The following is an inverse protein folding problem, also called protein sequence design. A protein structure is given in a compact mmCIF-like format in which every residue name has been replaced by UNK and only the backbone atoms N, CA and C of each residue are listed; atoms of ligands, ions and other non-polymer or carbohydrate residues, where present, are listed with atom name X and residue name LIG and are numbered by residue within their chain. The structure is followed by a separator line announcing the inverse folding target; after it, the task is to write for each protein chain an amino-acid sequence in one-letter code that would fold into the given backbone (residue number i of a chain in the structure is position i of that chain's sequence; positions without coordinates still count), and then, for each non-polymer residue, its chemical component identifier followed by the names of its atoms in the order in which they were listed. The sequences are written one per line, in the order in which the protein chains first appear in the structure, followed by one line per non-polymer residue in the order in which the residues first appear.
data_IF_512868711458
#
_entry.id   IF_512868711458
#
_cell.length_a   1.000
_cell.length_b   1.000
_cell.length_c   1.000
_cell.angle_alpha   90.00
_cell.angle_beta   90.00
_cell.angle_gamma   90.00
#
_symmetry.space_group_name_H-M   'P 1'
#
loop_
_entity.id
_entity.type
_entity.pdbx_description
1 polymer ?
#
# COMPACT_ATOMS: atom_id res chain seq x y z
N UNK A 1 93.46 72.26 83.62
CA UNK A 1 94.98 71.68 84.09
C UNK A 1 95.14 70.82 82.47
N UNK A 2 95.82 71.16 81.81
CA UNK A 2 96.69 70.27 80.77
C UNK A 2 98.10 69.87 81.15
N UNK A 3 97.65 68.46 81.54
CA UNK A 3 98.71 67.52 82.14
C UNK A 3 99.61 67.91 80.85
N UNK A 4 101.04 68.33 81.68
CA UNK A 4 102.29 68.26 80.99
C UNK A 4 103.05 67.18 80.77
N UNK A 5 103.15 66.46 79.74
CA UNK A 5 103.35 65.19 79.02
C UNK A 5 105.20 65.27 79.42
N UNK A 6 105.98 66.52 79.74
CA UNK A 6 107.60 66.27 79.33
C UNK A 6 107.99 66.19 81.01
N UNK A 7 107.12 65.29 81.82
CA UNK A 7 108.18 65.20 82.94
C UNK A 7 109.05 63.66 82.26
N UNK A 8 110.11 64.13 82.04
CA UNK A 8 111.32 62.93 82.04
C UNK A 8 110.96 61.79 83.03
N UNK A 9 110.71 60.82 82.60
CA UNK A 9 110.57 59.38 83.63
C UNK A 9 112.01 59.01 84.02
N UNK A 10 112.38 59.01 85.48
CA UNK A 10 113.96 59.24 85.74
C UNK A 10 114.92 58.07 84.67
N UNK A 11 115.73 58.98 84.23
CA UNK A 11 117.13 58.51 83.75
C UNK A 11 117.77 58.11 84.65
N UNK A 12 118.08 56.71 84.80
CA UNK A 12 118.89 55.80 85.37
C UNK A 12 119.08 54.92 84.22
N UNK A 13 120.13 55.40 83.81
CA UNK A 13 121.36 54.31 82.73
C UNK A 13 121.70 53.34 83.80
N UNK A 14 121.56 51.72 83.17
CA UNK A 14 122.02 50.66 84.07
C UNK A 14 123.75 51.00 83.76
N UNK A 15 124.33 50.52 84.52
CA UNK A 15 126.16 50.60 85.04
C UNK A 15 126.33 49.31 84.22
N UNK A 16 127.00 48.99 83.36
CA UNK A 16 127.65 47.56 83.08
C UNK A 16 129.00 47.97 83.11
N UNK A 17 129.65 47.21 84.09
CA UNK A 17 130.78 46.79 84.62
C UNK A 17 132.41 47.54 84.62
N UNK A 18 131.74 49.13 83.99
CA UNK A 18 132.78 50.11 84.26
C UNK A 18 131.98 51.61 83.33
N UNK A 19 130.51 51.77 83.01
CA UNK A 19 130.40 52.92 82.58
C UNK A 19 128.68 52.72 82.63
N UNK A 20 127.77 53.97 81.73
CA UNK A 20 126.50 53.31 81.80
C UNK A 20 126.92 52.69 80.24
N UNK A 21 125.65 51.79 80.01
CA UNK A 21 124.90 51.20 78.56
C UNK A 21 125.34 52.16 77.80
N UNK A 22 125.97 52.14 77.05
CA UNK A 22 125.82 52.95 75.48
C UNK A 22 124.91 53.27 74.47
N UNK A 23 123.93 52.13 74.77
CA UNK A 23 122.98 51.27 73.45
C UNK A 23 121.94 52.28 73.63
N UNK A 24 121.84 52.23 75.16
CA UNK A 24 120.63 52.80 75.62
C UNK A 24 120.60 54.04 76.25
N UNK A 25 121.87 54.80 76.47
CA UNK A 25 122.01 56.82 76.36
C UNK A 25 121.90 57.13 74.85
N UNK A 26 122.52 55.95 73.72
CA UNK A 26 121.98 56.62 72.64
C UNK A 26 120.77 56.78 71.60
N UNK A 27 120.20 55.61 72.49
CA UNK A 27 118.53 55.68 72.37
C UNK A 27 117.70 56.52 73.55
N UNK A 28 117.82 56.97 74.06
CA UNK A 28 117.85 58.15 75.23
C UNK A 28 118.48 59.24 74.53
N UNK A 29 119.13 59.66 73.36
CA UNK A 29 119.92 60.77 73.05
C UNK A 29 118.91 60.96 71.70
N UNK A 30 118.75 59.79 71.33
CA UNK A 30 118.46 59.99 69.32
C UNK A 30 116.68 60.17 70.01
N UNK A 31 115.97 59.73 71.06
CA UNK A 31 114.39 60.25 71.35
C UNK A 31 114.48 61.94 72.03
N UNK A 32 115.41 61.87 72.68
CA UNK A 32 115.36 63.73 73.18
C UNK A 32 115.31 64.71 72.15
N UNK A 33 116.31 64.16 70.74
CA UNK A 33 116.71 64.73 69.60
C UNK A 33 115.56 64.85 68.27
N UNK A 34 114.45 63.52 68.59
CA UNK A 34 113.22 63.34 67.68
C UNK A 34 112.38 64.40 68.66
N UNK A 35 112.08 64.37 69.80
CA UNK A 35 111.21 65.37 70.87
C UNK A 35 111.80 66.78 70.63
N UNK A 36 113.11 66.95 70.24
CA UNK A 36 113.36 68.60 70.33
C UNK A 36 113.14 69.02 68.63
N UNK A 37 113.32 67.82 67.87
CA UNK A 37 112.99 68.25 66.41
C UNK A 37 111.37 68.33 66.35
N UNK A 38 110.59 67.59 66.67
CA UNK A 38 108.70 67.46 66.73
C UNK A 38 108.59 68.93 67.75
N UNK A 39 109.22 69.55 68.75
CA UNK A 39 109.01 70.73 69.23
C UNK A 39 109.31 71.71 68.56
N UNK A 40 110.76 72.07 67.60
CA UNK A 40 110.63 72.81 67.14
C UNK A 40 110.00 72.90 65.61
N UNK A 41 109.77 71.64 65.11
CA UNK A 41 108.60 71.40 64.04
C UNK A 41 106.89 72.45 64.38
N UNK A 42 106.64 72.07 65.48
CA UNK A 42 105.53 72.37 66.21
C UNK A 42 105.63 74.16 66.60
N UNK A 43 106.73 74.89 66.69
CA UNK A 43 106.86 75.95 66.81
C UNK A 43 106.84 76.67 66.18
N UNK A 44 107.32 75.98 64.53
CA UNK A 44 107.26 76.23 63.39
C UNK A 44 106.67 76.75 63.07
N UNK A 45 105.42 75.90 63.17
CA UNK A 45 104.25 75.83 62.60
C UNK A 45 103.07 76.55 63.69
N UNK A 46 103.50 77.08 64.49
CA UNK A 46 102.87 78.07 65.58
C UNK A 46 103.24 79.20 64.88
N UNK A 47 104.32 79.46 64.60
CA UNK A 47 104.85 80.71 64.40
C UNK A 47 104.32 81.03 63.18
N UNK A 48 104.10 80.22 62.05
CA UNK A 48 103.48 80.34 60.35
C UNK A 48 102.07 80.35 60.49
N UNK A 49 101.20 79.86 61.61
CA UNK A 49 100.31 80.42 61.31
C UNK A 49 99.72 81.41 62.35
N UNK A 50 100.56 82.00 63.24
CA UNK A 50 100.43 83.01 64.03
C UNK A 50 100.91 84.15 63.02
N UNK A 51 101.66 84.23 62.13
CA UNK A 51 102.11 85.09 61.34
C UNK A 51 100.78 85.36 59.84
N UNK A 52 100.28 84.32 59.59
CA UNK A 52 98.92 83.89 58.75
C UNK A 52 98.06 85.02 59.17
N UNK A 53 97.71 84.97 60.57
CA UNK A 53 96.88 85.29 61.21
C UNK A 53 96.65 86.92 61.20
N UNK A 54 98.07 86.98 61.53
CA UNK A 54 98.37 88.57 61.49
C UNK A 54 98.41 89.55 60.24
N UNK A 55 98.59 88.44 59.25
CA UNK A 55 97.87 88.86 57.19
C UNK A 55 96.66 89.23 57.39
N UNK A 56 95.65 88.13 57.86
CA UNK A 56 94.18 88.05 57.77
C UNK A 56 93.86 89.22 58.14
N UNK A 57 94.36 89.30 59.73
CA UNK A 57 93.82 90.92 60.91
C UNK A 57 94.12 92.21 60.05
N UNK A 58 95.13 92.02 59.35
CA UNK A 58 95.59 93.65 58.62
C UNK A 58 94.78 93.66 57.14
N UNK A 59 94.52 92.31 56.89
CA UNK A 59 93.78 92.77 55.72
C UNK A 59 92.44 93.38 55.62
N UNK A 60 91.77 92.45 56.99
CA UNK A 60 90.51 93.22 57.66
C UNK A 60 90.17 94.49 57.75
N UNK A 61 91.68 95.05 58.57
CA UNK A 61 91.54 95.92 59.43
C UNK A 61 91.52 97.00 58.10
N UNK A 62 92.45 96.86 57.00
CA UNK A 62 92.32 97.73 56.45
C UNK A 62 91.19 97.80 55.06
N UNK A 63 90.48 96.89 54.66
CA UNK A 63 88.91 96.67 54.56
C UNK A 63 88.14 97.48 55.66
N UNK A 64 88.13 97.19 56.50
CA UNK A 64 87.26 98.05 57.41
C UNK A 64 87.44 99.45 57.23
N UNK A 65 88.63 100.09 57.57
CA UNK A 65 88.98 101.64 57.50
C UNK A 65 89.00 102.20 55.77
N UNK A 66 88.73 101.58 55.06
CA UNK A 66 88.64 101.43 53.50
C UNK A 66 87.08 101.95 53.57
N UNK A 67 86.15 100.75 54.21
CA UNK A 67 84.41 100.94 54.14
C UNK A 67 84.15 102.07 54.81
N UNK A 68 84.63 102.29 55.91
CA UNK A 68 84.26 103.45 56.47
C UNK A 68 84.44 104.70 56.51
N UNK A 69 85.65 104.92 55.50
CA UNK A 69 86.04 106.08 54.59
C UNK A 69 84.55 106.18 53.47
N UNK A 70 84.49 105.06 53.20
CA UNK A 70 83.53 105.22 52.16
C UNK A 70 82.04 105.48 52.60
N UNK A 71 81.49 104.81 53.95
CA UNK A 71 80.38 105.39 54.94
C UNK A 71 80.43 106.85 55.15
N UNK A 72 81.92 107.14 55.95
CA UNK A 72 81.75 108.66 55.60
C UNK A 72 81.89 109.56 54.74
N UNK A 73 82.39 109.30 53.96
CA UNK A 73 81.97 109.70 52.49
C UNK A 73 80.13 109.78 52.20
N UNK A 74 79.58 108.67 52.60
CA UNK A 74 78.25 108.67 52.03
C UNK A 74 77.15 109.57 53.54
N UNK A 75 77.70 109.59 54.44
CA UNK A 75 76.81 109.93 55.54
C UNK A 75 77.25 111.61 55.33
N UNK A 76 77.55 112.27 54.76
CA UNK A 76 77.63 113.73 54.40
C UNK A 76 76.81 114.38 53.62
N UNK A 77 75.65 115.10 53.64
CA UNK A 77 74.89 115.52 52.61
C UNK A 77 75.73 115.64 51.38
N UNK A 78 75.20 115.40 50.17
CA UNK A 78 75.99 115.83 49.17
C UNK A 78 76.03 117.24 48.50
N UNK A 79 76.78 117.99 48.50
CA UNK A 79 77.06 119.54 48.19
C UNK A 79 77.53 119.57 47.16
N UNK A 80 78.64 118.83 46.43
CA UNK A 80 78.94 118.88 44.89
C UNK A 80 78.41 117.43 44.27
N UNK A 81 78.57 118.03 42.97
CA UNK A 81 77.73 117.28 41.60
C UNK A 81 78.54 116.64 41.35
N UNK A 82 79.53 115.97 41.53
CA UNK A 82 80.23 114.39 41.84
C UNK A 82 79.63 113.52 42.76
N UNK A 83 79.44 113.97 44.20
CA UNK A 83 78.65 113.08 44.81
C UNK A 83 77.18 112.56 44.80
N UNK A 84 76.63 113.74 44.15
CA UNK A 84 75.23 113.48 43.50
C UNK A 84 75.57 112.02 42.30
N UNK A 85 76.53 112.87 41.39
CA UNK A 85 76.64 111.59 40.25
C UNK A 85 77.02 110.18 40.42
N UNK A 86 78.12 110.29 42.19
CA UNK A 86 78.59 108.97 42.34
C UNK A 86 77.20 108.13 42.90
N UNK A 87 75.93 108.92 43.88
CA UNK A 87 75.15 108.24 44.13
C UNK A 87 73.82 108.15 43.38
N UNK A 88 73.91 108.29 42.05
CA UNK A 88 73.06 107.98 41.01
C UNK A 88 73.80 106.52 40.37
N UNK A 89 74.95 106.62 40.05
CA UNK A 89 75.54 105.58 39.70
C UNK A 89 75.18 104.44 40.57
N UNK A 90 75.62 104.31 41.87
CA UNK A 90 75.17 103.71 43.08
C UNK A 90 73.65 103.08 42.86
N UNK A 91 73.06 104.09 42.80
CA UNK A 91 71.61 104.05 43.23
C UNK A 91 71.24 102.99 41.47
N UNK A 92 71.58 103.60 40.15
CA UNK A 92 71.82 102.64 38.93
C UNK A 92 72.07 101.18 39.05
N UNK A 93 73.14 101.18 39.87
CA UNK A 93 73.52 99.94 40.10
C UNK A 93 72.83 98.99 41.08
N UNK A 94 72.19 99.00 42.16
CA UNK A 94 71.68 98.24 43.25
C UNK A 94 69.64 97.96 42.12
N UNK A 95 69.40 99.12 41.10
CA UNK A 95 68.54 99.01 40.11
C UNK A 95 68.74 97.89 39.13
N UNK A 96 70.25 97.96 38.85
CA UNK A 96 70.55 97.26 38.23
C UNK A 96 70.24 95.63 38.75
N UNK A 97 70.87 95.63 39.61
CA UNK A 97 71.01 94.47 40.57
C UNK A 97 69.32 93.67 41.15
N UNK A 98 68.47 95.26 41.41
CA UNK A 98 67.27 94.69 41.99
C UNK A 98 66.64 94.16 40.81
N UNK A 99 66.54 94.51 39.52
CA UNK A 99 65.97 93.98 38.08
C UNK A 99 66.22 92.68 37.62
N UNK A 100 67.68 92.35 37.97
CA UNK A 100 68.57 90.95 37.53
C UNK A 100 67.94 90.03 38.56
N UNK A 101 67.61 89.91 39.71
CA UNK A 101 67.29 89.35 40.85
C UNK A 101 65.76 89.35 40.69
N UNK A 102 64.49 90.55 40.31
CA UNK A 102 63.09 90.08 40.01
C UNK A 102 63.08 89.39 38.28
N UNK A 103 64.35 89.33 37.67
CA UNK A 103 64.28 88.59 36.39
C UNK A 103 64.20 87.44 36.81
N UNK A 104 65.53 86.94 37.96
CA UNK A 104 65.85 85.94 38.01
C UNK A 104 64.74 84.88 38.87
N UNK A 105 64.00 85.53 39.96
CA UNK A 105 62.85 85.16 40.47
C UNK A 105 61.90 85.05 39.78
N UNK A 106 61.27 85.84 38.24
CA UNK A 106 60.39 85.79 37.74
C UNK A 106 60.52 84.67 36.73
N UNK A 107 61.93 83.86 36.58
CA UNK A 107 62.39 83.05 35.81
C UNK A 107 61.83 81.51 36.55
N UNK A 108 62.61 81.61 37.83
CA UNK A 108 62.07 80.59 38.90
C UNK A 108 60.74 80.30 39.16
N UNK A 109 60.11 81.03 38.98
CA UNK A 109 58.59 81.01 39.46
C UNK A 109 57.31 80.70 37.74
N UNK A 110 58.64 81.17 36.48
CA UNK A 110 58.08 80.48 35.33
C UNK A 110 58.02 79.19 35.26
N UNK A 111 59.69 78.52 35.47
CA UNK A 111 59.93 77.44 35.41
C UNK A 111 59.00 76.05 36.28
N UNK A 112 58.72 76.86 37.54
CA UNK A 112 57.73 76.33 38.72
C UNK A 112 56.89 75.77 37.92
N UNK A 113 56.15 77.48 37.67
CA UNK A 113 54.71 76.92 36.72
C UNK A 113 54.45 75.86 35.68
N UNK A 114 55.59 76.08 34.51
CA UNK A 114 55.62 75.03 33.50
C UNK A 114 56.10 73.97 34.43
N UNK A 115 56.70 73.32 35.04
CA UNK A 115 56.98 72.11 35.58
C UNK A 115 55.35 71.64 36.06
N UNK A 116 54.88 71.74 36.66
CA UNK A 116 53.45 71.63 37.36
C UNK A 116 52.67 71.11 36.39
N UNK A 117 52.36 72.69 35.12
CA UNK A 117 51.81 72.13 34.43
C UNK A 117 51.71 70.75 33.31
N UNK A 118 53.61 70.58 33.57
CA UNK A 118 53.72 69.48 32.59
C UNK A 118 53.35 68.05 33.24
N UNK A 119 53.79 68.28 34.27
CA UNK A 119 53.40 67.14 35.23
C UNK A 119 51.55 66.97 35.60
N UNK A 120 50.93 67.93 35.09
CA UNK A 120 49.49 68.08 35.49
C UNK A 120 49.05 66.94 33.66
N UNK A 121 49.94 67.81 32.87
CA UNK A 121 49.26 67.16 31.76
C UNK A 121 49.82 65.67 31.56
N UNK A 122 51.06 64.87 31.68
CA UNK A 122 51.25 64.02 31.95
C UNK A 122 50.47 63.16 32.91
N UNK A 123 49.95 63.41 33.60
CA UNK A 123 49.29 62.84 34.72
C UNK A 123 47.95 62.63 34.02
N UNK A 124 47.25 63.55 33.56
CA UNK A 124 46.10 63.63 32.64
C UNK A 124 46.41 62.57 31.44
N UNK A 125 47.34 62.44 30.91
CA UNK A 125 47.25 61.49 29.60
C UNK A 125 47.47 60.04 30.49
N UNK A 126 47.79 60.23 31.37
CA UNK A 126 48.08 58.69 32.31
C UNK A 126 46.91 58.11 32.54
N UNK A 127 46.07 59.16 33.16
CA UNK A 127 44.65 58.53 33.75
C UNK A 127 43.38 58.29 32.07
N UNK A 128 43.85 59.42 31.16
CA UNK A 128 42.76 58.97 29.60
C UNK A 128 43.52 57.22 29.15
N UNK A 129 45.02 56.90 28.81
CA UNK A 129 45.33 56.00 28.46
C UNK A 129 45.07 54.85 29.63
N UNK A 130 44.90 54.56 30.95
CA UNK A 130 44.52 53.83 31.79
C UNK A 130 42.81 53.40 31.77
N UNK A 131 42.03 54.82 31.67
CA UNK A 131 40.86 54.83 31.19
C UNK A 131 40.20 53.82 29.82
N UNK A 132 41.48 54.61 28.33
CA UNK A 132 41.19 53.82 27.52
C UNK A 132 41.61 52.69 27.67
N UNK A 133 42.46 51.69 27.72
CA UNK A 133 42.82 50.30 28.17
C UNK A 133 41.41 49.33 28.91
N UNK A 134 41.13 50.19 29.96
CA UNK A 134 39.98 49.82 30.81
C UNK A 134 38.62 49.30 29.55
N UNK A 135 37.99 50.53 28.78
CA UNK A 135 37.43 50.51 28.50
C UNK A 135 37.60 49.26 27.13
N UNK A 136 38.50 49.28 26.37
CA UNK A 136 39.10 48.61 25.46
C UNK A 136 38.66 46.48 26.23
N UNK A 137 39.41 46.65 27.29
CA UNK A 137 39.10 45.23 27.78
C UNK A 137 37.69 45.16 27.85
N UNK A 138 36.97 45.61 28.70
CA UNK A 138 35.73 46.04 28.55
C UNK A 138 34.81 45.85 27.76
N UNK A 139 35.22 46.03 26.67
CA UNK A 139 34.59 46.09 25.25
C UNK A 139 34.92 44.53 24.73
N UNK A 140 35.84 44.01 24.72
CA UNK A 140 36.33 42.82 24.95
C UNK A 140 36.31 41.92 25.24
N UNK A 141 35.57 41.89 26.51
CA UNK A 141 34.71 41.12 27.52
C UNK A 141 33.82 40.98 26.96
N UNK A 142 32.87 41.71 27.05
CA UNK A 142 31.41 41.91 26.43
C UNK A 142 31.15 41.09 24.89
N UNK A 143 32.36 41.53 24.28
CA UNK A 143 32.30 41.14 22.66
C UNK A 143 32.29 39.74 23.13
N UNK A 144 33.24 38.72 23.86
CA UNK A 144 33.78 37.58 23.91
C UNK A 144 32.53 36.57 24.45
N UNK A 145 32.08 37.27 25.18
CA UNK A 145 30.71 37.00 26.21
C UNK A 145 29.45 36.69 25.12
N UNK A 146 29.43 37.63 24.17
CA UNK A 146 28.41 37.83 23.16
C UNK A 146 28.75 36.85 21.83
N UNK A 147 29.91 36.32 21.59
CA UNK A 147 30.08 35.07 21.03
C UNK A 147 30.07 34.00 21.97
N UNK A 148 30.48 34.30 22.91
CA UNK A 148 30.36 32.84 23.53
C UNK A 148 29.19 32.62 23.84
N UNK A 149 27.67 33.34 24.33
CA UNK A 149 26.60 33.32 23.68
C UNK A 149 26.08 33.14 22.62
N UNK A 150 26.33 33.23 21.16
CA UNK A 150 25.93 32.97 20.25
C UNK A 150 25.92 31.54 20.06
N UNK A 151 27.79 31.24 20.05
CA UNK A 151 27.99 29.61 20.19
C UNK A 151 26.80 28.67 20.86
N UNK A 152 26.92 29.03 22.03
CA UNK A 152 26.01 28.10 22.78
C UNK A 152 24.42 27.82 22.64
N UNK A 153 24.07 29.22 21.41
CA UNK A 153 22.61 28.86 21.51
C UNK A 153 22.79 28.58 19.52
N UNK A 154 23.60 28.42 18.68
CA UNK A 154 24.06 27.42 17.87
C UNK A 154 24.28 26.34 18.24
N UNK A 155 24.99 25.84 19.11
CA UNK A 155 24.84 24.34 19.70
C UNK A 155 23.09 24.16 20.45
N UNK A 156 22.85 24.44 21.20
CA UNK A 156 21.43 24.36 21.10
C UNK A 156 20.22 24.15 20.10
N UNK A 157 20.86 24.84 19.10
CA UNK A 157 19.81 24.86 17.92
C UNK A 157 20.66 23.62 17.24
N UNK A 158 21.49 22.87 17.01
CA UNK A 158 22.21 22.14 16.30
C UNK A 158 21.81 20.88 17.08
N UNK A 159 21.83 20.72 18.52
CA UNK A 159 20.57 19.97 19.25
C UNK A 159 19.65 19.89 19.03
N UNK A 160 18.91 20.59 19.03
CA UNK A 160 17.71 20.38 19.17
C UNK A 160 17.01 20.39 17.56
N UNK A 161 17.61 20.69 16.57
CA UNK A 161 17.56 19.93 15.51
C UNK A 161 17.95 18.53 15.22
N UNK A 162 19.31 17.92 15.52
CA UNK A 162 19.36 17.02 15.56
C UNK A 162 18.38 15.94 16.43
N UNK A 163 17.61 16.50 17.67
CA UNK A 163 16.67 15.40 18.70
C UNK A 163 15.16 15.36 17.35
N UNK A 164 14.84 16.46 16.82
CA UNK A 164 13.95 16.66 15.98
C UNK A 164 13.79 16.09 14.60
N UNK A 165 15.26 15.62 14.07
CA UNK A 165 15.48 14.41 13.18
C UNK A 165 15.18 13.51 13.48
N UNK A 166 15.56 12.76 14.30
CA UNK A 166 15.89 11.65 15.16
C UNK A 166 14.26 11.38 15.62
N UNK A 167 13.08 12.26 16.01
CA UNK A 167 11.94 11.89 16.68
C UNK A 167 11.09 12.01 14.99
N UNK A 168 11.26 12.60 14.31
CA UNK A 168 10.61 11.96 12.74
C UNK A 168 11.00 10.38 12.43
N UNK A 169 12.45 10.06 12.60
CA UNK A 169 13.19 8.71 11.85
C UNK A 169 11.94 8.04 12.79
N UNK A 170 12.16 8.18 13.66
CA UNK A 170 11.53 7.08 14.70
C UNK A 170 10.63 6.74 14.57
N UNK A 171 9.34 8.04 14.75
CA UNK A 171 8.13 8.18 13.71
C UNK A 171 7.81 7.94 12.99
N UNK A 172 8.82 7.85 11.98
CA UNK A 172 8.42 6.94 10.30
C UNK A 172 8.77 5.77 10.67
N UNK A 173 9.66 5.54 10.87
CA UNK A 173 9.93 3.70 11.42
C UNK A 173 9.08 3.57 11.81
N UNK A 174 8.50 3.89 13.21
CA UNK A 174 7.01 3.23 13.34
C UNK A 174 5.91 3.28 12.75
N UNK A 175 5.77 4.36 11.57
CA UNK A 175 4.61 4.29 10.94
C UNK A 175 4.90 3.08 9.58
N UNK A 176 6.11 3.42 9.76
CA UNK A 176 6.30 2.05 8.54
C UNK A 176 6.51 0.96 8.21
N UNK A 177 6.29 0.47 9.67
CA UNK A 177 6.35 -0.67 10.71
C UNK A 177 4.87 -1.18 10.56
N UNK A 178 4.57 0.08 11.01
CA UNK A 178 3.01 -0.52 11.45
C UNK A 178 1.75 -0.35 9.76
N UNK A 179 2.17 0.64 9.16
CA UNK A 179 1.58 0.16 7.60
C UNK A 179 1.82 -1.17 7.09
N UNK A 180 3.46 -1.23 7.13
CA UNK A 180 3.57 -2.79 6.67
C UNK A 180 2.92 -4.31 7.15
N UNK A 181 2.83 -3.94 8.49
CA UNK A 181 2.12 -5.05 9.35
C UNK A 181 0.24 -5.09 9.21
N UNK A 182 0.16 -3.89 8.94
CA UNK A 182 -1.32 -4.06 8.69
C UNK A 182 -1.91 -4.12 7.44
N UNK A 183 -0.87 -3.78 6.44
CA UNK A 183 -0.99 -4.44 4.96
C UNK A 183 -0.47 -6.19 4.71
N UNK A 184 -0.08 -6.44 5.27
CA UNK A 184 0.10 -8.38 5.72
C UNK A 184 -0.90 -8.72 6.28
N UNK A 185 -1.31 -8.44 7.41
CA UNK A 185 -2.82 -8.49 7.94
C UNK A 185 -3.74 -8.77 7.24
N UNK A 186 -3.87 -7.22 6.22
CA UNK A 186 -4.76 -7.32 5.28
C UNK A 186 -4.94 -8.08 4.04
N UNK A 187 -3.54 -8.46 3.43
CA UNK A 187 -3.43 -9.57 2.84
C UNK A 187 -3.85 -10.95 3.19
N UNK A 188 -3.74 -11.18 4.41
CA UNK A 188 -4.10 -12.29 4.83
C UNK A 188 -5.27 -12.80 4.99
N UNK A 189 -5.88 -11.37 5.43
CA UNK A 189 -7.33 -11.47 5.95
C UNK A 189 -7.90 -11.65 4.75
N UNK A 190 -7.73 -10.91 3.64
CA UNK A 190 -8.12 -11.47 1.73
C UNK A 190 -8.04 -12.78 1.76
N UNK A 191 -6.84 -13.41 1.82
CA UNK A 191 -6.35 -14.87 1.53
C UNK A 191 -7.37 -15.25 1.65
N UNK A 192 -7.74 -15.10 3.56
CA UNK A 192 -8.88 -16.17 3.98
C UNK A 192 -10.31 -16.13 3.50
N UNK A 193 -10.47 -14.94 2.92
CA UNK A 193 -12.15 -14.74 2.77
C UNK A 193 -12.02 -15.52 0.71
N UNK A 194 -10.75 -15.36 0.58
CA UNK A 194 -10.73 -16.00 -1.04
C UNK A 194 -10.64 -17.58 -1.07
N UNK A 195 -10.54 -17.74 0.45
CA UNK A 195 -10.04 -19.48 0.64
C UNK A 195 -11.29 -20.12 0.68
N UNK A 196 -12.27 -19.29 1.72
CA UNK A 196 -13.90 -19.48 2.13
C UNK A 196 -14.82 -19.54 0.88
N UNK A 197 -14.54 -18.40 0.33
CA UNK A 197 -15.36 -18.62 -1.04
C UNK A 197 -14.97 -19.54 -1.90
N UNK A 198 -13.63 -19.62 -1.89
CA UNK A 198 -13.63 -21.07 -2.82
C UNK A 198 -14.19 -22.16 -2.95
N UNK A 199 -13.83 -22.52 -1.62
CA UNK A 199 -14.15 -24.01 -0.42
C UNK A 199 -15.63 -23.85 -0.83
N UNK A 200 -16.64 -22.78 -0.60
CA UNK A 200 -17.84 -22.75 -0.63
C UNK A 200 -18.18 -22.67 -2.16
N UNK A 201 -17.78 -22.61 -2.80
CA UNK A 201 -18.08 -22.40 -4.36
C UNK A 201 -17.66 -23.52 -4.62
N UNK A 202 -16.62 -24.39 -4.53
CA UNK A 202 -16.10 -25.93 -4.74
C UNK A 202 -18.03 -27.01 -4.23
N UNK A 203 -17.99 -26.46 -2.82
CA UNK A 203 -19.29 -27.26 -2.17
C UNK A 203 -20.51 -26.81 -3.10
N UNK A 204 -20.76 -25.97 -3.11
CA UNK A 204 -22.38 -25.33 -4.12
C UNK A 204 -22.13 -26.40 -5.78
N UNK A 205 -21.07 -26.23 -6.38
CA UNK A 205 -20.86 -26.74 -7.28
C UNK A 205 -20.74 -28.56 -7.23
N UNK A 206 -20.70 -29.11 -6.13
CA UNK A 206 -20.48 -30.17 -5.93
C UNK A 206 -21.95 -30.75 -5.91
N UNK A 207 -22.56 -29.93 -4.68
CA UNK A 207 -24.11 -30.21 -4.62
C UNK A 207 -25.28 -30.02 -5.64
N UNK A 208 -24.94 -28.93 -6.57
CA UNK A 208 -25.58 -28.63 -7.59
C UNK A 208 -25.03 -30.13 -8.89
N UNK A 209 -23.89 -30.80 -8.78
CA UNK A 209 -23.55 -31.55 -9.87
C UNK A 209 -24.70 -33.27 -9.47
N UNK A 210 -24.66 -33.46 -7.36
CA UNK A 210 -25.28 -34.57 -7.30
C UNK A 210 -27.37 -34.10 -7.80
N UNK A 211 -27.63 -33.06 -7.03
CA UNK A 211 -28.95 -32.75 -7.43
C UNK A 211 -28.63 -32.86 -8.84
N UNK A 212 -28.42 -32.66 -9.85
CA UNK A 212 -28.15 -32.78 -11.60
C UNK A 212 -28.35 -34.31 -11.88
N UNK A 213 -27.53 -34.91 -10.89
CA UNK A 213 -27.49 -36.71 -11.29
C UNK A 213 -28.58 -37.39 -10.46
N UNK A 214 -29.30 -36.90 -9.29
CA UNK A 214 -30.59 -37.62 -8.66
C UNK A 214 -31.71 -37.37 -9.85
N UNK A 215 -31.47 -35.64 -10.30
CA UNK A 215 -32.96 -35.39 -11.45
C UNK A 215 -32.76 -36.82 -12.35
N UNK A 216 -31.14 -36.76 -13.42
CA UNK A 216 -31.40 -37.37 -14.19
C UNK A 216 -31.83 -38.85 -13.88
N UNK A 217 -31.59 -39.65 -12.62
CA UNK A 217 -31.47 -41.11 -12.04
C UNK A 217 -33.31 -41.20 -11.85
N UNK A 218 -34.08 -39.81 -11.69
CA UNK A 218 -35.15 -39.48 -11.37
C UNK A 218 -35.66 -39.68 -12.50
N UNK A 219 -35.50 -39.19 -13.46
CA UNK A 219 -35.74 -38.69 -15.04
C UNK A 219 -35.80 -40.28 -15.69
N UNK A 220 -34.77 -40.95 -15.36
CA UNK A 220 -34.52 -42.28 -16.58
C UNK A 220 -35.04 -43.40 -15.69
N UNK A 221 -35.34 -43.34 -14.51
CA UNK A 221 -36.78 -44.20 -13.80
C UNK A 221 -38.00 -44.02 -14.26
N UNK A 222 -38.29 -42.90 -14.43
CA UNK A 222 -39.66 -42.18 -14.75
C UNK A 222 -39.54 -42.45 -16.42
N UNK A 223 -38.47 -42.71 -16.93
CA UNK A 223 -39.11 -42.95 -18.67
C UNK A 223 -39.01 -44.26 -18.94
N UNK A 224 -38.11 -45.33 -18.06
CA UNK A 224 -38.27 -46.81 -18.00
C UNK A 224 -39.60 -47.16 -17.73
N UNK A 225 -39.85 -47.09 -16.56
CA UNK A 225 -41.34 -47.05 -16.55
C UNK A 225 -42.61 -46.53 -16.99
N UNK A 226 -42.59 -45.64 -18.22
CA UNK A 226 -42.95 -44.88 -19.08
C UNK A 226 -43.02 -45.94 -20.20
N UNK A 227 -41.64 -46.12 -20.48
CA UNK A 227 -41.58 -47.01 -21.85
C UNK A 227 -42.27 -48.18 -21.53
N UNK A 228 -42.33 -49.07 -20.32
CA UNK A 228 -42.65 -50.39 -19.86
C UNK A 228 -43.77 -50.39 -20.02
N UNK A 229 -44.96 -49.33 -19.64
CA UNK A 229 -45.87 -49.14 -19.58
C UNK A 229 -46.46 -49.20 -21.27
N UNK A 230 -45.71 -47.90 -22.22
CA UNK A 230 -46.21 -48.24 -23.20
C UNK A 230 -45.74 -49.22 -24.09
N UNK A 231 -44.75 -49.94 -24.16
CA UNK A 231 -44.96 -51.45 -24.22
C UNK A 231 -45.71 -52.77 -24.03
N UNK A 232 -46.08 -52.28 -22.97
CA UNK A 232 -47.13 -53.20 -22.57
C UNK A 232 -48.34 -53.20 -23.20
N UNK A 233 -48.71 -51.46 -23.32
CA UNK A 233 -49.84 -51.27 -24.02
C UNK A 233 -49.90 -51.59 -25.19
N UNK A 234 -48.35 -51.33 -26.23
CA UNK A 234 -48.13 -51.77 -27.40
C UNK A 234 -48.31 -53.34 -27.79
N UNK A 235 -48.17 -54.32 -26.89
CA UNK A 235 -48.14 -55.31 -26.66
C UNK A 235 -49.45 -56.05 -26.45
N UNK A 236 -50.19 -55.51 -25.56
CA UNK A 236 -51.70 -56.10 -25.47
C UNK A 236 -52.45 -55.71 -26.95
N UNK A 237 -51.93 -54.33 -27.55
CA UNK A 237 -53.08 -53.96 -28.64
C UNK A 237 -52.72 -54.73 -29.88
N UNK A 238 -51.33 -55.30 -29.89
CA UNK A 238 -50.64 -56.06 -30.77
C UNK A 238 -51.17 -57.57 -30.57
N UNK A 239 -51.75 -58.01 -29.04
CA UNK A 239 -51.94 -59.49 -29.09
C UNK A 239 -53.78 -59.26 -29.41
N UNK A 240 -54.15 -58.58 -29.11
CA UNK A 240 -55.96 -57.99 -28.92
C UNK A 240 -55.94 -57.96 -31.04
N UNK A 241 -55.06 -57.33 -31.51
CA UNK A 241 -55.00 -57.58 -32.91
C UNK A 241 -54.86 -58.68 -33.72
N UNK A 242 -54.05 -59.42 -33.22
CA UNK A 242 -53.45 -60.85 -33.62
C UNK A 242 -54.42 -61.58 -33.14
N UNK A 243 -55.26 -61.76 -32.22
CA UNK A 243 -56.38 -62.59 -31.96
C UNK A 243 -57.25 -62.45 -32.80
N UNK A 244 -57.90 -60.95 -32.71
CA UNK A 244 -58.81 -60.55 -33.90
C UNK A 244 -58.61 -61.08 -35.41
N UNK A 245 -57.23 -60.78 -35.81
CA UNK A 245 -56.71 -61.41 -37.07
C UNK A 245 -57.28 -62.81 -37.70
N UNK A 246 -56.76 -63.73 -35.94
CA UNK A 246 -56.95 -64.91 -35.91
C UNK A 246 -59.07 -65.64 -36.16
N UNK A 247 -59.25 -64.77 -35.15
CA UNK A 247 -60.49 -65.21 -35.30
C UNK A 247 -61.05 -64.98 -36.63
N UNK A 248 -60.78 -63.78 -37.15
CA UNK A 248 -61.29 -63.07 -38.83
C UNK A 248 -60.51 -64.20 -39.75
N UNK A 249 -59.94 -64.71 -39.99
CA UNK A 249 -59.39 -65.79 -40.78
C UNK A 249 -59.83 -67.32 -40.37
N UNK A 250 -60.17 -67.64 -39.32
CA UNK A 250 -61.07 -69.04 -38.38
C UNK A 250 -62.56 -68.49 -39.35
N UNK A 251 -63.17 -67.78 -39.12
CA UNK A 251 -64.50 -67.23 -39.44
C UNK A 251 -64.57 -67.52 -40.73
N UNK A 252 -63.35 -67.03 -41.74
CA UNK A 252 -63.39 -66.74 -43.60
C UNK A 252 -62.88 -68.18 -43.93
N UNK A 253 -62.65 -69.06 -42.88
CA UNK A 253 -62.30 -70.36 -43.27
C UNK A 253 -63.16 -71.17 -43.06
N UNK A 254 -64.10 -70.95 -42.06
CA UNK A 254 -65.39 -71.96 -41.43
C UNK A 254 -66.07 -71.51 -42.46
N UNK A 255 -66.52 -69.86 -42.78
CA UNK A 255 -67.14 -69.78 -44.16
C UNK A 255 -67.12 -70.67 -45.60
N UNK A 256 -65.60 -70.24 -45.73
CA UNK A 256 -65.11 -71.02 -46.92
C UNK A 256 -65.66 -72.62 -47.39
N UNK A 257 -65.16 -72.63 -46.12
CA UNK A 257 -65.56 -74.30 -45.79
C UNK A 257 -66.75 -75.04 -46.01
N UNK A 258 -68.12 -74.18 -44.97
CA UNK A 258 -69.22 -74.13 -45.96
C UNK A 258 -69.83 -73.57 -46.90
N UNK A 259 -69.28 -72.64 -47.56
CA UNK A 259 -69.40 -72.54 -49.10
C UNK A 259 -68.91 -73.94 -49.81
N UNK A 260 -67.70 -74.51 -49.20
CA UNK A 260 -66.82 -75.70 -50.24
C UNK A 260 -67.98 -76.95 -50.31
N UNK A 261 -68.18 -77.63 -48.76
CA UNK A 261 -69.31 -78.57 -47.92
C UNK A 261 -70.64 -77.99 -48.98
N UNK A 262 -71.31 -77.18 -49.23
CA UNK A 262 -72.53 -76.32 -50.07
C UNK A 262 -72.35 -77.00 -51.35
N UNK A 263 -70.74 -76.99 -52.04
CA UNK A 263 -71.04 -76.84 -53.10
C UNK A 263 -70.83 -78.29 -54.19
N UNK A 264 -70.18 -79.06 -52.54
CA UNK A 264 -70.15 -80.45 -52.74
C UNK A 264 -71.24 -81.11 -53.05
N UNK A 265 -71.87 -80.78 -51.83
CA UNK A 265 -73.60 -81.49 -51.52
C UNK A 265 -74.10 -81.22 -52.85
N UNK A 266 -74.07 -80.11 -53.57
CA UNK A 266 -74.85 -79.43 -54.91
C UNK A 266 -74.19 -80.32 -56.06
N UNK A 267 -73.02 -80.60 -56.07
CA UNK A 267 -72.60 -81.25 -56.77
C UNK A 267 -72.65 -82.61 -56.91
N UNK A 268 -72.67 -83.49 -55.67
CA UNK A 268 -73.17 -84.67 -55.67
C UNK A 268 -75.15 -84.65 -56.05
N UNK A 269 -75.47 -83.94 -55.43
CA UNK A 269 -76.92 -83.81 -55.71
C UNK A 269 -77.30 -83.95 -57.50
N UNK A 270 -76.29 -83.15 -58.18
CA UNK A 270 -76.27 -82.79 -59.58
C UNK A 270 -75.41 -84.62 -60.04
N UNK A 271 -74.69 -85.00 -59.30
CA UNK A 271 -74.40 -86.39 -60.03
C UNK A 271 -75.59 -87.31 -59.76
N UNK A 272 -76.49 -87.67 -58.54
CA UNK A 272 -77.07 -88.55 -58.50
C UNK A 272 -78.64 -88.11 -59.58
N UNK A 273 -78.89 -86.83 -59.76
CA UNK A 273 -79.80 -86.63 -60.85
C UNK A 273 -79.64 -87.06 -62.05
N UNK A 274 -77.76 -87.27 -62.20
CA UNK A 274 -77.41 -87.25 -63.50
C UNK A 274 -77.31 -88.75 -63.49
N UNK A 275 -76.86 -89.43 -62.98
CA UNK A 275 -77.22 -91.33 -62.56
C UNK A 275 -78.58 -91.49 -62.85
N UNK A 276 -79.74 -91.07 -61.79
CA UNK A 276 -81.23 -91.13 -61.85
C UNK A 276 -81.70 -90.89 -63.49
N UNK A 277 -81.13 -90.00 -64.14
CA UNK A 277 -81.42 -89.07 -66.07
C UNK A 277 -81.04 -90.55 -67.02
N UNK A 278 -79.44 -91.04 -66.50
CA UNK A 278 -79.17 -92.06 -66.89
C UNK A 278 -79.77 -93.57 -66.80
N UNK A 279 -80.26 -93.80 -65.99
CA UNK A 279 -80.96 -94.73 -64.96
C UNK A 279 -82.47 -95.16 -66.30
N UNK A 280 -83.27 -93.85 -65.88
CA UNK A 280 -84.27 -93.87 -66.77
C UNK A 280 -83.92 -93.84 -67.92
N UNK A 281 -83.25 -93.58 -68.86
CA UNK A 281 -82.82 -93.65 -70.16
C UNK A 281 -82.66 -94.68 -70.18
N UNK A 282 -82.04 -95.61 -69.85
CA UNK A 282 -81.64 -96.73 -70.14
C UNK A 282 -82.74 -97.83 -69.63
N UNK A 283 -83.97 -97.68 -68.63
CA UNK A 283 -85.15 -98.42 -68.54
C UNK A 283 -85.61 -97.88 -69.73
N UNK A 284 -86.29 -96.96 -70.11
CA UNK A 284 -86.97 -96.20 -71.50
C UNK A 284 -86.33 -97.34 -72.78
N UNK A 285 -85.36 -97.11 -72.71
CA UNK A 285 -84.31 -98.32 -73.73
C UNK A 285 -84.77 -99.67 -73.97
N UNK A 286 -84.66 -99.80 -72.20
CA UNK A 286 -85.14 -101.30 -72.38
C UNK A 286 -86.34 -101.61 -72.68
N UNK A 287 -87.57 -100.64 -72.38
CA UNK A 287 -89.44 -100.46 -72.52
C UNK A 287 -89.10 -100.29 -74.33
N UNK A 288 -88.08 -99.86 -74.84
CA UNK A 288 -88.37 -99.94 -76.39
C UNK A 288 -87.90 -101.08 -77.37
N UNK A 289 -86.97 -101.53 -76.57
CA UNK A 289 -86.58 -102.98 -77.35
C UNK A 289 -87.10 -104.08 -76.93
N UNK A 290 -87.98 -104.09 -75.74
CA UNK A 290 -89.37 -104.65 -75.10
C UNK A 290 -90.30 -104.96 -76.33
N UNK A 291 -90.79 -103.29 -76.65
CA UNK A 291 -91.55 -103.39 -77.35
C UNK A 291 -91.29 -103.77 -79.02
N UNK A 292 -90.33 -103.76 -79.39
CA UNK A 292 -89.67 -104.12 -80.70
C UNK A 292 -89.42 -105.68 -81.05
N UNK A 293 -89.75 -106.47 -79.75
CA UNK A 293 -89.39 -107.87 -79.87
C UNK A 293 -91.28 -108.42 -80.10
N UNK A 294 -91.48 -107.30 -79.48
CA UNK A 294 -93.09 -107.97 -79.67
C UNK A 294 -94.22 -107.73 -81.21
N UNK A 295 -93.06 -106.24 -81.42
CA UNK A 295 -93.91 -106.16 -83.10
C UNK A 295 -93.31 -107.30 -83.85
N UNK A 296 -92.60 -107.79 -83.64
CA UNK A 296 -91.34 -108.78 -84.34
C UNK A 296 -92.33 -110.24 -84.63
N UNK A 297 -92.72 -110.72 -82.86
CA UNK A 297 -93.67 -112.38 -82.79
C UNK A 297 -94.91 -111.53 -83.75
N UNK A 298 -95.57 -110.40 -83.96
CA UNK A 298 -96.60 -110.29 -84.44
C UNK A 298 -96.86 -110.34 -85.92
N UNK A 299 -95.48 -110.13 -86.67
CA UNK A 299 -95.03 -110.58 -88.49
C UNK A 299 -95.27 -111.81 -88.77
N UNK A 300 -95.03 -113.04 -87.53
CA UNK A 300 -94.71 -114.25 -88.00
C UNK A 300 -96.30 -114.86 -88.23
N UNK A 301 -97.01 -113.88 -87.73
CA UNK A 301 -98.62 -115.25 -88.37
C UNK A 301 -99.28 -114.44 -89.53
N UNK A 302 -98.50 -113.58 -90.49
CA UNK A 302 -99.08 -113.13 -91.57
C UNK A 302 -99.25 -114.33 -93.18
N UNK A 303 -98.92 -115.62 -93.07
CA UNK A 303 -99.19 -116.14 -94.50
C UNK A 303 -99.92 -116.93 -94.10
N UNK A 304 -100.96 -117.00 -93.37
CA UNK A 304 -102.12 -118.06 -92.67
C UNK A 304 -103.23 -117.31 -93.55
N UNK A 305 -103.14 -115.84 -92.78
CA UNK A 305 -104.58 -115.45 -92.77
C UNK A 305 -104.61 -114.46 -94.50
N UNK A 306 -103.95 -114.52 -95.56
CA UNK A 306 -103.89 -114.07 -96.73
C UNK A 306 -104.46 -115.14 -97.89
N UNK A 307 -105.16 -116.14 -97.13
CA UNK A 307 -105.47 -117.16 -98.19
C UNK A 307 -107.25 -117.63 -98.17
N UNK A 308 -107.86 -116.81 -96.93
CA UNK A 308 -109.50 -117.13 -96.63
C UNK A 308 -110.57 -115.40 -96.93
N UNK A 309 -109.71 -114.58 -98.23
CA UNK A 309 -110.12 -113.23 -98.26
C UNK A 309 -110.15 -112.59 -99.74
N UNK A 310 -110.36 -113.82 -100.59
CA UNK A 310 -110.14 -113.56 -102.07
C UNK A 310 -111.20 -114.59 -103.22
N UNK A 311 -112.32 -114.47 -102.60
CA UNK A 311 -112.64 -115.02 -103.43
C UNK A 311 -114.14 -114.23 -103.68
N UNK A 312 -114.46 -113.24 -104.13
CA UNK A 312 -115.95 -112.32 -104.35
C UNK A 312 -115.80 -111.07 -102.82
N UNK A 313 -114.80 -110.63 -102.42
CA UNK A 313 -114.82 -109.17 -102.36
C UNK A 313 -116.00 -108.20 -101.63
N UNK A 314 -116.72 -108.65 -100.38
CA UNK A 314 -117.48 -108.43 -99.66
C UNK A 314 -117.65 -108.26 -98.07
N UNK A 315 -117.76 -107.24 -97.44
CA UNK A 315 -117.53 -107.20 -95.70
C UNK A 315 -117.03 -105.93 -95.73
N UNK A 316 -118.02 -104.50 -95.24
CA UNK A 316 -119.23 -104.14 -94.95
C UNK A 316 -118.56 -103.83 -93.17
N UNK A 317 -119.03 -102.58 -92.53
CA UNK A 317 -119.94 -101.31 -93.11
C UNK A 317 -119.77 -100.72 -91.41
N UNK A 318 -120.68 -99.42 -91.24
CA UNK A 318 -120.83 -98.84 -89.81
C UNK A 318 -119.62 -98.00 -89.05
N UNK A 319 -119.46 -97.74 -88.06
CA UNK A 319 -120.40 -96.63 -87.87
C UNK A 319 -119.94 -95.11 -86.99
N UNK A 320 -120.54 -93.92 -86.87
CA UNK A 320 -119.91 -93.16 -86.12
C UNK A 320 -120.58 -93.73 -84.15
N UNK A 321 -120.04 -92.60 -83.47
CA UNK A 321 -120.80 -92.05 -82.18
C UNK A 321 -120.24 -92.51 -80.80
N UNK A 322 -119.43 -91.60 -80.24
CA UNK A 322 -119.51 -91.13 -79.09
C UNK A 322 -120.50 -91.18 -77.88
N UNK A 323 -119.99 -91.19 -76.82
CA UNK A 323 -121.41 -91.70 -75.86
C UNK A 323 -120.35 -90.81 -74.47
N UNK A 324 -121.54 -89.97 -73.91
CA UNK A 324 -121.60 -88.85 -73.03
C UNK A 324 -121.97 -88.64 -71.75
N UNK A 325 -121.57 -88.53 -70.80
CA UNK A 325 -121.60 -87.96 -69.36
C UNK A 325 -122.89 -88.78 -68.46
N UNK A 326 -122.79 -89.30 -67.13
CA UNK A 326 -122.71 -88.40 -66.29
C UNK A 326 -122.81 -88.89 -64.63
N UNK A 327 -122.44 -87.87 -63.69
CA UNK A 327 -122.36 -88.21 -62.43
C UNK A 327 -121.82 -89.59 -61.19
N UNK A 328 -121.84 -89.25 -60.43
CA UNK A 328 -121.53 -88.16 -59.41
C UNK A 328 -120.93 -88.45 -57.65
N UNK A 329 -119.93 -87.65 -57.38
CA UNK A 329 -119.95 -87.56 -55.53
C UNK A 329 -119.37 -88.58 -55.17
N UNK A 330 -118.18 -88.19 -54.04
CA UNK A 330 -117.30 -87.89 -53.25
C UNK A 330 -115.96 -87.95 -52.45
N UNK A 331 -115.34 -86.59 -52.21
CA UNK A 331 -114.61 -86.26 -51.29
C UNK A 331 -112.98 -86.68 -51.20
N UNK A 332 -112.12 -86.96 -50.81
CA UNK A 332 -111.44 -85.50 -50.45
C UNK A 332 -109.84 -84.86 -50.90
N UNK A 333 -109.75 -83.85 -50.77
CA UNK A 333 -108.25 -83.03 -50.03
C UNK A 333 -107.19 -83.34 -51.11
N UNK A 334 -106.44 -82.36 -51.43
CA UNK A 334 -105.55 -80.58 -50.60
C UNK A 334 -104.36 -80.24 -51.47
N UNK A 335 -105.05 -79.30 -51.99
CA UNK A 335 -104.03 -77.97 -52.27
C UNK A 335 -102.25 -78.17 -51.55
N UNK A 336 -101.45 -76.95 -51.87
CA UNK A 336 -101.69 -75.41 -52.57
C UNK A 336 -100.60 -74.87 -53.00
N UNK A 337 -100.73 -73.54 -53.77
CA UNK A 337 -100.38 -72.24 -54.44
C UNK A 337 -98.39 -71.99 -54.22
N UNK A 338 -97.87 -71.35 -54.83
CA UNK A 338 -97.98 -69.91 -55.91
C UNK A 338 -97.56 -68.70 -54.63
N UNK A 339 -97.04 -67.53 -55.62
CA UNK A 339 -96.84 -66.35 -55.20
C UNK A 339 -95.98 -65.48 -54.38
N UNK A 340 -95.65 -64.26 -53.87
CA UNK A 340 -95.33 -62.90 -55.22
C UNK A 340 -94.72 -61.60 -54.29
N UNK A 341 -94.47 -60.87 -55.05
CA UNK A 341 -93.69 -59.50 -54.52
C UNK A 341 -94.22 -58.39 -53.24
N UNK A 342 -93.12 -57.83 -53.49
CA UNK A 342 -93.55 -56.18 -53.05
C UNK A 342 -93.56 -55.06 -52.09
N UNK A 343 -93.08 -54.51 -52.74
CA UNK A 343 -93.04 -52.48 -52.38
C UNK A 343 -92.19 -51.75 -50.97
N UNK A 344 -91.43 -50.77 -51.56
CA UNK A 344 -91.53 -48.79 -51.24
C UNK A 344 -92.00 -48.46 -49.75
N UNK A 345 -90.79 -47.37 -49.14
CA UNK A 345 -91.17 -46.19 -49.01
C UNK A 345 -91.27 -45.69 -47.83
N UNK A 346 -90.34 -44.57 -47.05
CA UNK A 346 -90.99 -43.42 -46.59
C UNK A 346 -90.68 -43.24 -44.99
N UNK A 347 -90.69 -42.73 -43.86
CA UNK A 347 -90.09 -41.43 -44.13
C UNK A 347 -89.50 -41.02 -42.94
N UNK A 348 -88.61 -40.10 -42.99
CA UNK A 348 -88.68 -38.68 -42.18
C UNK A 348 -88.11 -39.02 -40.49
N UNK A 349 -86.84 -37.90 -40.29
CA UNK A 349 -86.70 -36.82 -39.39
C UNK A 349 -86.08 -36.44 -37.87
N UNK A 350 -84.90 -35.72 -38.13
CA UNK A 350 -84.46 -34.77 -37.25
C UNK A 350 -83.78 -34.82 -36.08
N UNK A 351 -82.93 -33.70 -35.92
CA UNK A 351 -82.15 -33.14 -34.87
C UNK A 351 -80.75 -33.58 -34.31
N UNK A 352 -79.64 -32.90 -34.21
CA UNK A 352 -79.49 -31.75 -34.59
C UNK A 352 -78.28 -32.28 -33.46
N UNK A 353 -76.80 -31.11 -33.50
CA UNK A 353 -76.67 -30.67 -32.77
C UNK A 353 -74.82 -30.64 -33.11
N UNK A 354 -74.26 -29.90 -34.36
CA UNK A 354 -73.19 -28.25 -33.26
C UNK A 354 -71.74 -28.67 -32.51
N UNK A 355 -71.06 -28.78 -32.47
CA UNK A 355 -69.96 -27.40 -33.48
C UNK A 355 -68.78 -27.74 -34.25
N UNK A 356 -68.56 -27.20 -35.15
CA UNK A 356 -68.02 -25.40 -35.53
C UNK A 356 -66.63 -25.45 -34.32
N UNK A 357 -65.28 -24.98 -35.46
CA UNK A 357 -63.96 -24.07 -34.67
C UNK A 357 -62.70 -24.51 -35.27
N UNK A 358 -62.21 -23.64 -35.88
CA UNK A 358 -60.63 -23.10 -36.08
C UNK A 358 -59.97 -22.22 -35.42
N UNK A 359 -58.83 -22.43 -35.44
CA UNK A 359 -57.64 -21.41 -35.40
C UNK A 359 -57.46 -20.85 -34.04
N UNK A 360 -55.99 -20.56 -33.75
CA UNK A 360 -55.38 -19.66 -33.08
C UNK A 360 -54.07 -19.64 -33.08
N UNK A 361 -53.44 -19.13 -33.99
CA UNK A 361 -51.95 -18.75 -33.89
C UNK A 361 -51.72 -17.38 -32.97
N UNK A 362 -50.58 -17.77 -32.25
CA UNK A 362 -50.70 -16.26 -30.92
C UNK A 362 -48.88 -16.44 -31.15
N UNK A 363 -48.41 -15.33 -31.97
CA UNK A 363 -47.03 -14.92 -31.29
C UNK A 363 -47.59 -13.52 -31.01
N UNK A 364 -46.86 -13.37 -29.96
CA UNK A 364 -46.61 -11.61 -29.41
C UNK A 364 -45.40 -12.27 -28.13
N UNK A 365 -44.34 -11.99 -29.18
CA UNK A 365 -43.71 -10.10 -28.90
C UNK A 365 -43.46 -9.71 -27.66
N UNK A 366 -42.48 -9.32 -27.32
CA UNK A 366 -41.91 -8.29 -26.09
C UNK A 366 -42.50 -8.05 -24.83
N UNK A 367 -42.38 -8.73 -23.91
CA UNK A 367 -41.11 -7.33 -23.06
C UNK A 367 -39.81 -7.56 -21.99
#
# INVERSE_FOLDING_TARGET
MPSDPSRPVGTHFPIVMRGYDREQVNDWYKRVDADLRVMAADRDAAAANARELADHLEDARDEIEALRREVDKLSVPPTTAQGMSERISRMLQLASDEVSESRAQAAAEAAETVSIARQEAEQTRADADSAARELIEDAERRAAESDADLARREEEMTSRRAQFDHELEERRTAFESEHTAAMQAAREEAARILERARVQAEEDDLRAQQNRDRIQEDFDVTIAARREKVAAEVHELETSSRDTARELIEQAQARADRTRRHAESTATEHLTRARETVESTHQLRRRMLAQLAEVRGQLDQIPDFLRELDDDAARIETETAEAINAGQRDDTGRAPSAETESDSDTDEATTAQHTRGPRSRTAISYR
#
